data_IF_396338462246
#
_entry.id   IF_396338462246
#
_cell.length_a   1.000
_cell.length_b   1.000
_cell.length_c   1.000
_cell.angle_alpha   90.00
_cell.angle_beta   90.00
_cell.angle_gamma   90.00
#
_symmetry.space_group_name_H-M   'P 1'
#
loop_
_entity.id
_entity.type
_entity.pdbx_description
1 polymer ?
#
# COMPACT_ATOMS: atom_id res chain seq x y z
N UNK A 1 55.92 -19.50 -10.86
CA UNK A 1 57.35 -18.64 -10.92
C UNK A 1 57.28 -17.07 -10.86
N UNK A 2 57.07 -16.33 -9.92
CA UNK A 2 57.51 -15.05 -9.63
C UNK A 2 56.94 -13.79 -10.41
N UNK A 3 55.98 -12.98 -9.58
CA UNK A 3 56.37 -12.33 -8.63
C UNK A 3 56.52 -10.81 -9.15
N UNK A 4 55.08 -9.97 -8.54
CA UNK A 4 55.56 -8.62 -7.65
C UNK A 4 55.98 -7.65 -8.35
N UNK A 5 55.15 -6.46 -8.38
CA UNK A 5 55.42 -4.96 -7.79
C UNK A 5 54.06 -4.26 -6.98
N UNK A 6 52.95 -4.24 -6.35
CA UNK A 6 53.08 -3.94 -5.18
C UNK A 6 53.25 -2.41 -5.54
N UNK A 7 51.84 -1.55 -4.97
CA UNK A 7 51.76 -0.25 -4.73
C UNK A 7 51.07 -0.73 -2.96
N UNK A 8 51.89 0.03 -2.04
CA UNK A 8 50.89 -0.28 -1.05
C UNK A 8 50.22 1.19 -0.56
N UNK A 9 49.16 1.21 -0.10
CA UNK A 9 48.44 2.50 0.91
C UNK A 9 48.02 1.72 2.11
N UNK A 10 48.47 1.84 3.32
CA UNK A 10 48.16 1.63 4.53
C UNK A 10 46.96 2.73 4.22
N UNK A 11 46.33 2.26 5.05
CA UNK A 11 45.45 3.25 5.78
C UNK A 11 44.46 2.35 7.12
N UNK A 12 45.15 2.28 8.18
CA UNK A 12 44.40 2.52 9.47
C UNK A 12 42.92 1.88 9.82
N UNK A 13 42.41 0.77 10.39
CA UNK A 13 41.16 0.85 10.94
C UNK A 13 41.28 1.92 11.93
N UNK A 14 40.72 2.74 12.23
CA UNK A 14 39.97 3.20 13.39
C UNK A 14 38.45 3.59 13.42
N UNK A 15 37.52 2.96 14.22
CA UNK A 15 36.24 3.36 14.72
C UNK A 15 35.60 4.19 14.20
N UNK A 16 34.01 4.33 13.88
CA UNK A 16 33.40 5.46 14.32
C UNK A 16 32.39 6.15 13.29
N UNK A 17 31.75 6.32 12.35
CA UNK A 17 31.36 7.57 11.66
C UNK A 17 31.00 7.37 10.50
N UNK A 18 29.19 7.15 10.76
CA UNK A 18 28.48 7.39 8.80
C UNK A 18 28.93 7.96 7.75
N UNK A 19 28.67 7.55 7.11
CA UNK A 19 28.62 8.01 5.35
C UNK A 19 26.83 7.42 5.23
N UNK A 20 25.79 8.70 5.50
CA UNK A 20 24.46 8.86 5.04
C UNK A 20 25.04 9.22 3.88
N UNK A 21 25.11 8.88 2.21
CA UNK A 21 24.59 9.52 1.08
C UNK A 21 22.74 9.50 0.91
N UNK A 22 22.10 10.19 1.42
CA UNK A 22 20.65 10.63 1.00
C UNK A 22 20.51 11.54 0.51
N UNK A 23 20.91 11.16 -0.94
CA UNK A 23 20.55 12.19 -2.29
C UNK A 23 19.09 12.40 -2.05
N UNK A 24 18.72 13.42 -1.82
CA UNK A 24 17.09 14.21 -1.62
C UNK A 24 17.00 14.54 -2.75
N UNK A 25 16.40 14.53 -3.52
CA UNK A 25 15.78 15.16 -4.75
C UNK A 25 14.04 14.92 -5.45
N UNK A 26 13.59 15.99 -5.08
CA UNK A 26 12.59 16.29 -6.00
C UNK A 26 11.21 15.85 -6.20
N UNK A 27 10.13 15.96 -5.35
CA UNK A 27 8.70 15.50 -5.76
C UNK A 27 8.49 15.00 -7.01
N UNK A 28 7.76 14.20 -7.35
CA UNK A 28 6.56 13.13 -8.16
C UNK A 28 5.45 14.19 -9.13
N UNK A 29 5.56 15.24 -9.62
CA UNK A 29 4.45 15.88 -10.09
C UNK A 29 3.20 14.17 -10.86
N UNK A 30 2.40 15.38 -10.26
CA UNK A 30 1.11 14.00 -11.35
C UNK A 30 1.12 13.71 -12.54
N UNK A 31 0.63 12.45 -12.66
CA UNK A 31 0.18 12.09 -14.02
C UNK A 31 1.37 11.16 -15.06
N UNK A 32 1.53 10.24 -14.36
CA UNK A 32 1.65 8.58 -15.57
C UNK A 32 1.94 7.67 -14.69
N UNK A 33 0.72 6.53 -15.29
CA UNK A 33 0.11 5.14 -14.55
C UNK A 33 0.83 4.34 -15.26
N UNK A 34 2.61 4.78 -15.48
CA UNK A 34 3.66 3.75 -15.96
C UNK A 34 5.06 3.96 -16.16
N UNK A 35 5.12 4.85 -14.49
CA UNK A 35 6.54 4.87 -14.09
C UNK A 35 6.69 3.96 -13.19
N UNK A 36 7.34 2.70 -13.38
CA UNK A 36 7.73 1.62 -11.98
C UNK A 36 7.62 2.80 -10.61
N UNK A 37 7.01 1.97 -10.01
CA UNK A 37 6.95 2.59 -8.66
C UNK A 37 8.19 2.21 -7.92
N UNK A 38 8.83 3.07 -7.53
CA UNK A 38 10.39 2.83 -7.11
C UNK A 38 9.62 1.69 -5.78
N UNK A 39 10.48 0.64 -5.36
CA UNK A 39 10.16 -0.18 -4.93
C UNK A 39 11.61 0.32 -3.86
N UNK A 40 11.50 0.56 -3.00
CA UNK A 40 12.09 0.83 -2.03
C UNK A 40 12.51 -0.54 -0.96
N UNK A 41 13.95 -1.12 -1.45
CA UNK A 41 13.59 -2.64 -0.45
C UNK A 41 14.35 -1.67 0.83
N UNK A 42 13.77 -2.53 2.12
CA UNK A 42 14.68 -2.51 3.58
C UNK A 42 16.31 -2.90 3.23
N UNK A 43 16.78 -3.09 4.64
CA UNK A 43 18.54 -3.18 4.61
C UNK A 43 18.43 -5.18 4.47
N UNK A 44 17.27 -6.01 4.67
CA UNK A 44 16.88 -7.06 4.27
C UNK A 44 16.76 -7.74 2.80
N UNK A 45 16.84 -6.92 2.19
CA UNK A 45 16.36 -6.71 0.62
C UNK A 45 14.57 -7.29 -0.12
N UNK A 46 13.89 -6.69 1.16
CA UNK A 46 12.42 -6.86 1.53
C UNK A 46 11.72 -5.41 1.00
N UNK A 47 10.83 -5.48 0.17
CA UNK A 47 9.54 -4.10 -0.43
C UNK A 47 9.10 -4.53 0.87
N UNK A 48 8.57 -2.87 1.38
CA UNK A 48 7.54 -2.67 1.98
C UNK A 48 6.43 -2.46 1.29
N UNK A 49 5.27 -2.69 1.50
CA UNK A 49 3.46 -2.48 0.93
C UNK A 49 3.07 -1.35 1.60
N UNK A 50 2.97 -0.32 2.17
CA UNK A 50 2.66 0.61 2.95
C UNK A 50 1.35 -0.10 3.22
N UNK A 51 0.54 0.27 4.06
CA UNK A 51 -0.97 -0.08 4.21
C UNK A 51 -1.89 1.12 4.06
N UNK A 52 -1.16 2.32 4.18
CA UNK A 52 -1.98 3.19 3.68
C UNK A 52 -2.33 3.88 2.49
N UNK A 53 -0.80 3.17 1.26
CA UNK A 53 -0.90 3.60 -0.18
C UNK A 53 -1.63 2.41 -0.50
N UNK A 54 -1.87 0.98 0.06
CA UNK A 54 -2.68 0.32 -0.32
C UNK A 54 -4.56 0.24 0.17
N UNK A 55 -4.27 0.72 0.88
CA UNK A 55 -6.31 1.33 1.38
C UNK A 55 -6.77 2.06 -0.10
N UNK A 56 -5.76 3.28 0.16
CA UNK A 56 -5.94 4.62 -0.71
C UNK A 56 -6.26 3.45 -2.13
N UNK A 57 -5.04 2.91 -2.55
CA UNK A 57 -4.92 2.49 -3.93
C UNK A 57 -6.52 1.18 -4.43
N UNK A 58 -6.99 0.72 -3.36
CA UNK A 58 -8.29 0.19 -3.06
C UNK A 58 -9.56 0.99 -3.18
N UNK A 59 -9.13 1.93 -2.82
CA UNK A 59 -10.53 2.70 -2.77
C UNK A 59 -10.55 3.63 -3.79
N UNK A 60 -9.87 4.02 -4.53
CA UNK A 60 -9.48 5.17 -5.60
C UNK A 60 -9.56 3.91 -6.87
N UNK A 61 -8.95 3.24 -6.86
CA UNK A 61 -8.88 1.87 -7.75
C UNK A 61 -10.37 1.23 -7.92
N UNK A 62 -10.91 1.42 -7.04
CA UNK A 62 -12.85 0.80 -7.33
C UNK A 62 -13.42 1.18 -7.67
N UNK A 63 -13.55 2.81 -6.88
CA UNK A 63 -14.63 3.88 -7.46
C UNK A 63 -14.07 4.00 -8.83
N UNK A 64 -12.37 4.22 -9.14
CA UNK A 64 -12.45 4.48 -10.53
C UNK A 64 -13.17 3.16 -12.03
N UNK A 65 -13.09 1.99 -11.40
CA UNK A 65 -13.54 0.81 -11.94
C UNK A 65 -14.66 0.86 -12.30
N UNK A 66 -15.46 1.08 -10.84
CA UNK A 66 -16.98 1.27 -11.22
C UNK A 66 -17.57 2.52 -12.10
N UNK A 67 -17.13 3.54 -11.82
CA UNK A 67 -17.19 4.43 -12.49
C UNK A 67 -17.49 4.26 -14.20
N UNK A 68 -16.05 4.19 -14.49
CA UNK A 68 -15.85 3.62 -15.55
C UNK A 68 -17.18 2.39 -16.48
N UNK A 69 -17.17 1.10 -15.44
CA UNK A 69 -18.26 0.31 -15.75
C UNK A 69 -19.43 0.95 -16.14
N UNK A 70 -20.06 1.70 -14.82
CA UNK A 70 -21.28 2.58 -15.31
C UNK A 70 -21.42 3.19 -16.35
N UNK A 71 -20.57 4.13 -16.13
CA UNK A 71 -20.75 5.35 -16.97
C UNK A 71 -20.19 5.23 -18.70
N UNK A 72 -19.29 4.30 -18.91
CA UNK A 72 -18.61 4.18 -20.16
C UNK A 72 -19.17 2.94 -20.55
N UNK A 73 -19.29 1.85 -20.17
CA UNK A 73 -19.85 0.49 -20.40
C UNK A 73 -21.16 -0.18 -20.46
N UNK A 74 -21.79 1.36 -19.48
CA UNK A 74 -23.25 0.63 -19.36
C UNK A 74 -23.43 -0.72 -18.31
N UNK A 75 -22.80 -0.91 -17.50
CA UNK A 75 -22.67 -2.28 -16.57
C UNK A 75 -23.17 -1.80 -15.60
N UNK A 76 -23.91 -2.89 -15.39
CA UNK A 76 -24.74 -2.42 -13.85
C UNK A 76 -24.65 -4.23 -13.08
N UNK A 77 -25.46 -3.88 -12.29
CA UNK A 77 -25.70 -5.31 -11.03
C UNK A 77 -24.02 -5.98 -10.52
N UNK A 78 -23.60 -7.27 -9.98
CA UNK A 78 -22.55 -7.55 -9.21
C UNK A 78 -21.06 -7.58 -10.19
N UNK A 79 -20.03 -7.41 -10.12
CA UNK A 79 -19.39 -7.62 -10.77
C UNK A 79 -18.22 -8.27 -9.81
N UNK A 80 -17.41 -9.50 -10.58
CA UNK A 80 -16.48 -10.04 -9.51
C UNK A 80 -15.12 -9.23 -9.37
N UNK A 81 -14.79 -8.71 -8.71
CA UNK A 81 -13.67 -8.28 -8.05
C UNK A 81 -12.15 -9.02 -7.69
N UNK A 82 -11.30 -8.44 -8.51
CA UNK A 82 -9.77 -9.19 -7.99
C UNK A 82 -8.64 -8.30 -7.69
N UNK A 83 -8.44 -7.73 -6.32
CA UNK A 83 -7.17 -7.25 -6.23
C UNK A 83 -5.51 -8.32 -6.22
N UNK A 84 -4.29 -7.77 -6.41
CA UNK A 84 -3.38 -7.82 -6.04
C UNK A 84 -2.55 -7.29 -5.89
N UNK A 85 -1.06 -7.44 -5.16
CA UNK A 85 -0.23 -6.33 -4.55
C UNK A 85 1.16 -7.18 -5.56
N UNK A 86 1.14 -6.14 -6.00
CA UNK A 86 2.63 -5.70 -7.14
C UNK A 86 3.68 -4.77 -6.78
N UNK A 87 5.33 -5.37 -6.49
CA UNK A 87 5.43 -6.21 -7.50
C UNK A 87 5.55 -7.27 -6.42
N UNK A 88 5.24 -8.49 -6.36
CA UNK A 88 5.93 -9.57 -4.93
C UNK A 88 5.84 -10.97 -5.70
N UNK A 89 7.30 -10.98 -5.72
CA UNK A 89 7.92 -12.16 -6.39
C UNK A 89 8.96 -12.87 -5.53
N UNK A 90 10.02 -14.12 -5.96
CA UNK A 90 11.28 -14.34 -5.36
C UNK A 90 12.18 -13.17 -5.37
N UNK A 91 12.36 -12.39 -6.44
CA UNK A 91 13.29 -11.67 -6.21
C UNK A 91 12.58 -10.06 -5.97
N UNK A 92 12.11 -10.10 -5.30
CA UNK A 92 11.49 -8.62 -4.85
C UNK A 92 10.51 -9.40 -3.25
N UNK A 93 10.98 -9.71 -2.62
CA UNK A 93 10.17 -10.64 -1.62
C UNK A 93 9.42 -9.09 -1.12
N UNK A 94 8.12 -8.96 -0.60
CA UNK A 94 7.04 -8.33 0.03
C UNK A 94 7.01 -8.08 1.50
N UNK A 95 6.60 -7.48 2.35
CA UNK A 95 5.94 -7.73 3.72
C UNK A 95 5.13 -6.19 3.67
N UNK A 96 3.83 -6.52 4.18
CA UNK A 96 3.30 -5.34 4.33
C UNK A 96 3.40 -4.41 5.81
N UNK A 97 3.68 -3.32 5.49
CA UNK A 97 4.40 -1.86 6.38
C UNK A 97 3.55 -1.19 6.54
N UNK A 98 3.30 -0.02 7.52
CA UNK A 98 2.86 0.61 8.43
C UNK A 98 4.28 1.50 8.97
N UNK A 99 4.07 2.77 9.02
CA UNK A 99 4.91 3.67 9.43
C UNK A 99 4.46 5.15 10.37
N UNK A 100 3.61 4.04 11.49
CA UNK A 100 2.89 4.50 12.60
C UNK A 100 3.70 5.82 13.45
N UNK A 101 5.15 5.27 13.78
CA UNK A 101 5.50 5.45 15.18
C UNK A 101 7.03 6.32 14.24
N UNK A 102 7.20 7.12 14.23
CA UNK A 102 8.20 8.23 13.40
C UNK A 102 9.30 8.28 12.72
N UNK A 103 8.17 6.82 11.34
CA UNK A 103 9.39 6.48 10.17
C UNK A 103 9.72 5.09 10.23
N UNK A 104 9.70 4.62 11.61
CA UNK A 104 10.06 3.04 11.97
C UNK A 104 9.35 2.00 11.06
N UNK A 105 9.40 0.95 10.21
CA UNK A 105 8.18 0.18 9.45
C UNK A 105 8.35 -0.72 11.06
N UNK A 106 6.98 -0.40 11.06
CA UNK A 106 6.60 -1.32 12.47
C UNK A 106 5.73 -2.92 11.31
N UNK A 107 6.08 -4.07 10.97
CA UNK A 107 5.47 -5.19 10.44
C UNK A 107 3.86 -5.58 10.79
N UNK A 108 3.32 -4.99 10.05
CA UNK A 108 1.97 -5.45 10.09
C UNK A 108 1.62 -6.26 9.50
N UNK A 109 2.71 -7.77 9.92
CA UNK A 109 2.23 -9.04 9.47
C UNK A 109 3.82 -10.01 9.59
N UNK A 110 3.36 -11.22 9.98
CA UNK A 110 4.59 -11.53 10.36
C UNK A 110 5.06 -12.54 8.78
N UNK A 111 4.62 -12.40 7.58
CA UNK A 111 5.02 -13.21 6.93
C UNK A 111 5.46 -12.00 5.79
N UNK A 112 6.37 -12.69 4.81
CA UNK A 112 6.75 -12.09 3.98
C UNK A 112 6.23 -12.88 2.72
N UNK A 113 6.25 -12.39 1.58
CA UNK A 113 5.60 -13.19 0.48
C UNK A 113 6.57 -12.75 -0.53
N UNK A 114 6.57 -14.23 -1.41
CA UNK A 114 7.81 -14.22 -2.57
C UNK A 114 6.81 -14.31 -3.86
N UNK A 115 5.69 -15.03 -3.79
CA UNK A 115 4.56 -14.85 -4.56
C UNK A 115 3.46 -13.82 -4.25
N UNK A 116 3.07 -13.35 -5.03
CA UNK A 116 1.63 -12.60 -5.00
C UNK A 116 0.59 -13.67 -4.81
N UNK A 117 -0.62 -13.15 -4.04
CA UNK A 117 -1.74 -13.82 -3.55
C UNK A 117 -2.58 -12.99 -3.83
N UNK A 118 -3.56 -13.62 -4.95
CA UNK A 118 -4.84 -12.44 -5.06
C UNK A 118 -6.11 -12.73 -3.91
N UNK A 119 -6.94 -11.48 -3.21
CA UNK A 119 -7.95 -11.33 -3.53
C UNK A 119 -9.02 -10.95 -4.11
N UNK A 120 -10.24 -11.63 -3.60
CA UNK A 120 -11.32 -11.79 -4.47
C UNK A 120 -12.67 -11.51 -3.29
N UNK A 121 -13.66 -10.74 -4.26
CA UNK A 121 -14.93 -10.26 -3.52
C UNK A 121 -15.70 -10.14 -4.98
N UNK A 122 -17.19 -10.05 -4.34
CA UNK A 122 -18.43 -9.73 -5.19
C UNK A 122 -19.09 -8.31 -4.60
N UNK A 123 -18.82 -7.66 -5.37
CA UNK A 123 -19.62 -6.12 -4.99
C UNK A 123 -20.49 -6.04 -6.11
N UNK A 124 -21.74 -4.98 -5.44
CA UNK A 124 -22.28 -4.13 -7.34
C UNK A 124 -21.67 -3.09 -7.33
N UNK A 125 -22.19 -3.18 -9.03
CA UNK A 125 -21.03 -1.20 -9.43
C UNK A 125 -21.67 -0.38 -9.53
N UNK A 126 -23.01 0.03 -9.23
CA UNK A 126 -23.82 0.85 -8.90
C UNK A 126 -23.44 1.60 -7.48
N UNK A 127 -23.22 0.65 -6.81
CA UNK A 127 -23.30 0.76 -5.30
C UNK A 127 -21.74 1.33 -4.98
N UNK A 128 -20.81 1.05 -5.83
CA UNK A 128 -19.47 0.74 -5.83
C UNK A 128 -19.12 2.42 -6.34
N UNK A 129 -20.21 2.97 -7.70
CA UNK A 129 -20.10 4.00 -8.48
C UNK A 129 -20.36 5.15 -7.65
N UNK A 130 -21.45 4.91 -6.85
CA UNK A 130 -22.15 6.11 -5.89
C UNK A 130 -20.73 6.22 -4.91
N UNK A 131 -19.95 6.22 -4.73
CA UNK A 131 -18.70 6.09 -2.99
C UNK A 131 -18.97 6.23 -1.97
N UNK A 132 -20.21 5.42 -1.64
CA UNK A 132 -20.88 5.53 -0.23
C UNK A 132 -20.00 4.31 0.15
N UNK A 133 -20.95 4.10 1.68
CA UNK A 133 -20.52 3.18 2.31
C UNK A 133 -20.02 1.66 1.47
N UNK A 134 -20.56 1.29 0.93
CA UNK A 134 -20.51 -0.30 -0.07
C UNK A 134 -19.29 -0.04 -1.02
N UNK A 135 -19.14 1.17 -1.06
CA UNK A 135 -17.24 1.11 -1.86
C UNK A 135 -16.20 0.63 -0.34
N UNK A 136 -16.94 1.70 0.50
CA UNK A 136 -15.75 1.17 1.47
C UNK A 136 -15.36 -0.12 2.50
N UNK A 137 -16.77 -1.18 2.30
CA UNK A 137 -16.89 -2.33 2.83
C UNK A 137 -17.01 -2.92 1.20
N UNK A 138 -16.78 -3.08 0.12
CA UNK A 138 -15.80 -3.81 -0.82
C UNK A 138 -14.09 -3.58 -0.65
N UNK A 139 -13.61 -2.50 -0.29
CA UNK A 139 -12.56 -2.47 0.28
C UNK A 139 -12.07 -2.65 1.19
N UNK A 140 -12.84 -2.83 2.49
CA UNK A 140 -12.75 -3.90 3.33
C UNK A 140 -12.18 -4.98 2.84
N UNK A 141 -13.06 -5.90 2.17
CA UNK A 141 -13.29 -7.40 1.80
C UNK A 141 -12.37 -7.60 0.90
N UNK A 142 -12.06 -6.77 0.01
CA UNK A 142 -10.59 -7.04 -0.55
C UNK A 142 -9.63 -6.98 0.48
N UNK A 143 -9.02 -6.00 1.03
CA UNK A 143 -8.22 -5.20 1.90
C UNK A 143 -7.77 -6.56 2.98
N UNK A 144 -8.91 -7.26 3.24
CA UNK A 144 -8.54 -8.09 4.38
C UNK A 144 -8.37 -9.36 4.31
N UNK A 145 -8.53 -9.66 2.60
CA UNK A 145 -7.87 -10.80 2.00
C UNK A 145 -6.52 -10.68 1.19
N UNK A 146 -6.01 -9.36 1.31
CA UNK A 146 -4.57 -8.98 0.74
C UNK A 146 -4.07 -9.40 2.11
N UNK A 147 -4.29 -8.73 3.45
CA UNK A 147 -3.86 -8.56 4.77
C UNK A 147 -3.47 -9.75 5.03
N UNK A 148 -4.56 -10.80 4.97
CA UNK A 148 -4.68 -12.39 4.84
C UNK A 148 -3.43 -12.91 4.32
N UNK A 149 -3.07 -12.47 3.36
CA UNK A 149 -2.18 -13.27 2.77
C UNK A 149 -0.57 -12.60 3.42
N UNK A 150 -0.49 -11.28 3.60
CA UNK A 150 0.81 -11.07 4.75
C UNK A 150 0.39 -11.84 6.11
N UNK A 151 -0.68 -12.24 6.46
CA UNK A 151 -0.88 -12.79 8.02
C UNK A 151 -1.07 -11.92 8.61
N UNK A 152 -2.08 -11.01 8.61
CA UNK A 152 -2.96 -10.14 9.59
C UNK A 152 -4.38 -10.70 9.22
N UNK A 153 -5.10 -10.38 10.14
CA UNK A 153 -6.50 -10.88 10.19
C UNK A 153 -6.98 -10.31 9.05
N UNK A 154 -7.10 -8.65 9.40
CA UNK A 154 -7.99 -8.06 8.34
C UNK A 154 -7.11 -6.37 8.26
N UNK A 155 -7.71 -5.88 6.86
CA UNK A 155 -7.01 -4.52 6.83
C UNK A 155 -7.77 -3.17 8.00
N UNK A 156 -6.91 -2.24 8.04
CA UNK A 156 -7.37 -1.55 9.62
C UNK A 156 -8.12 -0.29 9.03
N UNK A 157 -7.72 0.03 7.96
CA UNK A 157 -8.30 1.25 7.29
C UNK A 157 -9.42 1.00 7.08
N UNK A 158 -10.38 0.23 7.00
CA UNK A 158 -11.74 0.20 6.76
C UNK A 158 -12.44 -0.56 7.70
N UNK A 159 -13.86 -0.28 8.03
CA UNK A 159 -14.54 -1.57 8.75
C UNK A 159 -15.13 -2.24 7.74
N UNK A 160 -15.89 -3.24 8.43
CA UNK A 160 -16.77 -4.01 7.39
C UNK A 160 -18.28 -3.04 6.72
N UNK A 161 -18.38 -2.56 7.74
CA UNK A 161 -19.80 -1.45 8.24
C UNK A 161 -19.58 -0.70 6.78
N UNK A 162 -18.85 -0.05 6.10
CA UNK A 162 -17.77 0.59 5.35
C UNK A 162 -18.15 2.36 5.84
N UNK A 163 -17.30 1.94 7.29
CA UNK A 163 -16.67 3.27 7.86
C UNK A 163 -15.11 3.47 7.68
N UNK A 164 -14.51 4.42 7.56
CA UNK A 164 -13.27 4.86 7.42
C UNK A 164 -13.39 4.86 9.25
N UNK A 165 -11.94 3.68 9.33
CA UNK A 165 -10.97 4.48 10.38
C UNK A 165 -9.85 5.23 10.67
N UNK A 166 -10.21 6.46 11.33
CA UNK A 166 -9.35 7.44 11.58
C UNK A 166 -8.06 7.44 11.91
N UNK A 167 -8.03 7.01 12.99
CA UNK A 167 -6.95 6.03 13.94
C UNK A 167 -6.14 5.18 12.92
N UNK A 168 -6.41 4.68 12.13
CA UNK A 168 -5.10 3.34 10.99
C UNK A 168 -4.77 4.24 9.73
N UNK A 169 -5.20 5.89 10.08
CA UNK A 169 -4.71 6.98 7.97
C UNK A 169 -3.19 7.46 8.37
N UNK A 170 -2.18 7.60 8.19
CA UNK A 170 -1.48 8.66 8.29
C UNK A 170 -1.64 9.62 8.54
N UNK A 171 -1.17 10.77 9.35
CA UNK A 171 -1.46 12.35 9.96
C UNK A 171 -1.48 12.97 8.24
N UNK A 172 -1.02 12.20 7.24
CA UNK A 172 -0.57 13.18 5.73
C UNK A 172 -2.07 13.01 5.11
N UNK A 173 -2.84 11.93 5.11
CA UNK A 173 -3.59 11.48 3.96
C UNK A 173 -5.09 11.41 4.62
N UNK A 174 -4.90 11.98 6.60
CA UNK A 174 -6.59 11.76 7.06
C UNK A 174 -7.38 13.26 6.40
N UNK A 175 -6.49 14.92 6.33
CA UNK A 175 -7.38 15.84 5.06
C UNK A 175 -8.03 15.47 4.10
N UNK A 176 -6.92 14.53 3.34
CA UNK A 176 -7.85 14.25 1.76
C UNK A 176 -9.32 13.33 2.02
N UNK A 177 -9.03 11.92 3.37
CA UNK A 177 -10.11 11.63 3.63
C UNK A 177 -11.32 12.29 3.82
N UNK A 178 -10.98 13.24 4.91
CA UNK A 178 -12.15 13.91 5.41
C UNK A 178 -12.90 14.84 4.32
N UNK A 179 -12.08 15.41 3.52
CA UNK A 179 -12.56 16.07 2.55
C UNK A 179 -13.37 15.16 1.56
N UNK A 180 -12.95 14.63 1.53
CA UNK A 180 -13.99 13.08 0.28
C UNK A 180 -15.17 12.63 1.18
N UNK A 181 -15.32 12.70 2.73
CA UNK A 181 -16.35 11.90 3.36
C UNK A 181 -16.99 13.12 3.52
N UNK A 182 -16.83 14.13 3.37
CA UNK A 182 -17.77 15.42 2.91
C UNK A 182 -18.44 15.95 2.52
N UNK A 183 -18.22 14.85 1.44
CA UNK A 183 -18.73 15.00 -0.17
C UNK A 183 -19.51 13.54 -0.30
N UNK A 184 -19.61 12.53 0.59
CA UNK A 184 -20.13 11.28 0.06
C UNK A 184 -20.82 10.99 1.64
N UNK A 185 -21.31 10.10 1.44
CA UNK A 185 -22.17 9.22 2.56
C UNK A 185 -21.18 8.10 3.42
N UNK A 186 -19.86 8.36 3.47
CA UNK A 186 -19.01 7.35 4.06
C UNK A 186 -18.83 8.34 5.53
N UNK A 187 -18.84 7.25 6.38
CA UNK A 187 -18.19 7.75 8.09
C UNK A 187 -17.12 7.68 8.54
N UNK A 188 -16.72 8.33 9.12
CA UNK A 188 -15.02 8.64 9.96
C UNK A 188 -15.60 7.96 11.24
N UNK A 189 -14.84 6.78 11.77
CA UNK A 189 -15.09 6.50 13.16
C UNK A 189 -13.46 6.63 14.02
N UNK A 190 -13.52 6.74 15.23
CA UNK A 190 -12.02 6.61 15.57
C UNK A 190 -12.34 5.08 16.57
N UNK A 191 -13.17 4.67 16.23
CA UNK A 191 -13.17 2.91 16.77
C UNK A 191 -11.91 2.11 16.59
N UNK A 192 -11.14 1.31 17.60
CA UNK A 192 -10.10 0.39 17.00
C UNK A 192 -10.84 -0.63 17.15
N UNK A 193 -9.98 -1.76 16.35
CA UNK A 193 -10.54 -3.16 15.52
C UNK A 193 -9.84 -3.95 17.04
#
# INVERSE_FOLDING_TARGET
>A
MTGWLDRQQTDTQAAGGRRVRAQLGQQPVAGRADAPGRVVLDREGVAGAEGDELADGLLSGLQYLALHARDRAAASGNAFLRATVHPVTAGCPTRLVHYRHHGFPEPPGARVLTKAAPAVTVSDVDDMAAGGPELVAAADRLGSGLAQAFGRAEILQFSPEGELRRSYWSHESRPVLERWTQQSDVKITDAEA
#
